data_IF_991896361857
#
_entry.id   IF_991896361857
#
_cell.length_a   1.000
_cell.length_b   1.000
_cell.length_c   1.000
_cell.angle_alpha   90.00
_cell.angle_beta   90.00
_cell.angle_gamma   90.00
#
_symmetry.space_group_name_H-M   'P 1'
#
loop_
_entity.id
_entity.type
_entity.pdbx_description
1 polymer ?
#
# COMPACT_ATOMS: atom_id res chain seq x y z
N UNK A 1 1.53 -17.62 8.83
CA UNK A 1 1.68 -17.20 7.40
C UNK A 1 0.22 -16.74 6.76
N UNK A 2 0.51 -15.74 6.12
CA UNK A 2 -0.74 -14.69 5.22
C UNK A 2 -1.06 -15.21 4.17
N UNK A 3 -2.26 -15.03 3.74
CA UNK A 3 -2.78 -15.07 1.94
C UNK A 3 -1.60 -14.17 1.46
N UNK A 4 -1.22 -14.67 -0.17
CA UNK A 4 -0.92 -13.73 -1.26
C UNK A 4 -1.67 -12.39 -1.37
N UNK A 5 -0.94 -11.42 -1.77
CA UNK A 5 -1.33 -10.41 -1.08
C UNK A 5 -2.28 -9.79 -3.17
N UNK A 6 -1.31 -9.96 -4.32
CA UNK A 6 -1.65 -10.19 -5.66
C UNK A 6 -3.15 -10.85 -5.19
N UNK A 7 -3.59 -12.11 -4.88
CA UNK A 7 -5.03 -12.35 -4.71
C UNK A 7 -6.25 -11.64 -4.54
N UNK A 8 -5.50 -10.14 -4.08
CA UNK A 8 -6.90 -9.15 -3.83
C UNK A 8 -6.97 -7.96 -4.59
N UNK A 9 -5.69 -8.73 -5.78
CA UNK A 9 -5.43 -7.38 -6.23
C UNK A 9 -6.16 -8.05 -7.99
N UNK A 10 -6.93 -7.11 -8.32
CA UNK A 10 -7.74 -7.37 -9.73
C UNK A 10 -6.91 -6.88 -10.92
N UNK A 11 -5.62 -6.03 -10.97
CA UNK A 11 -5.43 -5.45 -11.87
C UNK A 11 -4.04 -6.55 -12.03
N UNK A 12 -3.59 -7.64 -11.43
CA UNK A 12 -2.84 -8.78 -11.01
C UNK A 12 -3.08 -10.07 -11.40
N UNK A 13 -4.64 -9.92 -12.00
CA UNK A 13 -5.33 -11.40 -11.96
C UNK A 13 -5.58 -12.20 -10.78
N UNK A 14 -5.65 -11.43 -9.40
CA UNK A 14 -6.13 -12.20 -8.24
C UNK A 14 -8.00 -11.52 -8.38
N UNK A 15 -8.53 -12.50 -7.69
CA UNK A 15 -10.08 -11.96 -7.40
C UNK A 15 -10.01 -11.78 -5.94
N UNK A 16 -11.10 -10.61 -5.14
CA UNK A 16 -10.75 -10.52 -3.92
C UNK A 16 -12.20 -11.83 -3.65
N UNK A 17 -13.25 -11.89 -4.60
CA UNK A 17 -14.84 -12.67 -4.08
C UNK A 17 -14.09 -13.91 -3.81
N UNK A 18 -13.12 -14.62 -4.49
CA UNK A 18 -12.50 -15.97 -3.75
C UNK A 18 -12.13 -15.79 -2.05
N UNK A 19 -11.69 -15.26 -1.73
CA UNK A 19 -11.40 -15.15 -0.53
C UNK A 19 -12.43 -14.18 0.30
N UNK A 20 -13.48 -13.92 -0.08
CA UNK A 20 -14.65 -13.23 0.66
C UNK A 20 -15.62 -14.54 0.96
N UNK A 21 -15.61 -15.18 -0.17
CA UNK A 21 -16.34 -16.69 -0.37
C UNK A 21 -15.56 -17.68 0.53
N UNK A 22 -14.27 -17.98 0.86
CA UNK A 22 -13.41 -17.93 1.68
C UNK A 22 -13.90 -17.78 2.77
N UNK A 23 -13.64 -16.55 3.41
CA UNK A 23 -14.49 -15.77 4.90
C UNK A 23 -15.49 -16.38 5.35
N UNK A 24 -16.75 -16.28 4.33
CA UNK A 24 -18.03 -16.71 4.22
C UNK A 24 -18.36 -18.23 4.52
N UNK A 25 -17.91 -18.78 4.39
CA UNK A 25 -17.80 -20.42 4.29
C UNK A 25 -16.94 -20.47 5.66
N UNK A 26 -15.94 -19.87 6.38
CA UNK A 26 -15.50 -19.98 7.66
C UNK A 26 -16.54 -19.05 8.92
N UNK A 27 -17.54 -18.52 8.37
CA UNK A 27 -18.27 -18.07 9.27
C UNK A 27 -17.72 -17.04 10.05
N UNK A 28 -16.63 -16.22 8.83
CA UNK A 28 -16.15 -14.89 9.54
C UNK A 28 -16.37 -13.37 8.55
N UNK A 29 -16.33 -12.36 9.33
CA UNK A 29 -16.04 -11.50 8.73
C UNK A 29 -15.46 -10.85 7.28
N UNK A 30 -16.35 -10.39 6.62
CA UNK A 30 -16.27 -10.55 5.15
C UNK A 30 -15.22 -9.14 4.61
N UNK A 31 -16.00 -8.00 5.56
CA UNK A 31 -15.84 -6.57 5.72
C UNK A 31 -14.43 -6.16 5.72
N UNK A 32 -13.24 -7.41 6.00
CA UNK A 32 -12.07 -7.24 6.53
C UNK A 32 -11.15 -7.25 5.12
N UNK A 33 -11.70 -8.35 3.75
CA UNK A 33 -11.44 -8.70 2.77
C UNK A 33 -11.48 -7.10 2.11
N UNK A 34 -12.68 -5.99 2.02
CA UNK A 34 -12.98 -4.52 1.36
C UNK A 34 -11.85 -3.71 2.20
N UNK A 35 -11.69 -3.67 3.61
CA UNK A 35 -11.02 -3.10 4.02
C UNK A 35 -9.35 -2.87 3.44
N UNK A 36 -9.08 -4.52 3.33
CA UNK A 36 -7.88 -4.66 3.00
C UNK A 36 -7.48 -4.01 1.04
N UNK A 37 -8.76 -4.45 0.71
CA UNK A 37 -8.28 -3.20 -0.65
C UNK A 37 -8.27 -1.89 -0.71
N UNK A 38 -9.06 -1.33 0.01
CA UNK A 38 -9.00 -0.08 0.64
C UNK A 38 -7.80 0.50 0.58
N UNK A 39 -7.01 -0.34 1.74
CA UNK A 39 -6.08 0.19 2.25
C UNK A 39 -4.89 -0.12 1.61
N UNK A 40 -4.74 -1.26 0.40
CA UNK A 40 -3.71 -1.33 -0.49
C UNK A 40 -3.66 -0.73 -1.76
N UNK A 41 -4.98 -0.35 -2.16
CA UNK A 41 -5.28 0.70 -3.19
C UNK A 41 -4.68 2.18 -2.94
N UNK A 42 -4.90 2.21 -1.63
CA UNK A 42 -4.25 3.73 -0.90
C UNK A 42 -3.14 3.42 -0.72
N UNK A 43 -2.20 2.53 0.04
CA UNK A 43 -0.88 2.21 -0.20
C UNK A 43 -0.36 2.54 -1.32
N UNK A 44 -0.78 1.97 -2.68
CA UNK A 44 -0.23 1.78 -4.04
C UNK A 44 -0.13 3.62 -4.12
N UNK A 45 -1.33 3.92 -4.18
CA UNK A 45 -1.74 5.64 -4.69
C UNK A 45 -0.16 6.27 -4.07
N UNK A 46 0.03 6.20 -2.57
CA UNK A 46 0.66 7.22 -1.95
C UNK A 46 2.12 6.48 -1.97
N UNK A 47 2.60 5.27 -2.62
CA UNK A 47 4.07 4.57 -3.41
C UNK A 47 4.31 5.67 -4.43
N UNK A 48 3.24 5.60 -5.47
CA UNK A 48 3.34 6.32 -6.31
C UNK A 48 3.52 8.21 -6.21
N UNK A 49 2.97 8.58 -5.55
CA UNK A 49 3.14 9.65 -5.12
C UNK A 49 4.46 9.86 -4.62
N UNK A 50 5.18 9.02 -3.85
CA UNK A 50 6.35 9.13 -3.08
C UNK A 50 7.62 9.22 -4.22
N UNK A 51 7.44 8.26 -5.36
CA UNK A 51 8.30 7.90 -6.41
C UNK A 51 8.10 9.44 -7.36
N UNK A 52 6.84 10.03 -7.67
CA UNK A 52 7.11 11.54 -8.21
C UNK A 52 7.61 12.19 -7.47
N UNK A 53 7.35 12.85 -5.85
CA UNK A 53 7.97 13.51 -5.29
C UNK A 53 9.24 13.16 -5.03
N UNK A 54 9.86 11.78 -5.13
CA UNK A 54 11.40 12.06 -5.47
C UNK A 54 11.92 12.37 -7.03
N UNK A 55 11.56 12.47 -7.86
CA UNK A 55 11.63 12.35 -8.94
C UNK A 55 12.22 14.15 -8.81
N UNK A 56 10.89 14.86 -8.79
CA UNK A 56 10.89 16.40 -8.33
C UNK A 56 11.79 17.05 -7.46
N UNK A 57 11.72 15.97 -6.30
CA UNK A 57 13.55 16.45 -5.61
C UNK A 57 15.02 16.27 -6.55
N UNK A 58 14.91 15.27 -6.84
CA UNK A 58 15.73 14.76 -7.70
C UNK A 58 16.21 16.06 -8.92
N UNK A 59 14.99 16.44 -9.94
CA UNK A 59 14.96 17.61 -10.29
C UNK A 59 15.25 19.04 -10.31
N UNK A 60 14.83 19.27 -8.79
CA UNK A 60 15.34 20.44 -8.13
C UNK A 60 16.67 20.85 -7.75
N UNK A 61 17.19 19.25 -7.40
CA UNK A 61 18.34 18.86 -7.16
C UNK A 61 19.65 19.98 -7.95
N UNK A 62 19.11 18.50 -9.45
CA UNK A 62 19.62 19.06 -10.31
C UNK A 62 19.44 20.42 -11.02
N UNK A 63 18.40 21.20 -11.30
CA UNK A 63 18.38 22.47 -11.39
C UNK A 63 19.33 23.52 -10.81
N UNK A 64 19.54 23.29 -9.35
CA UNK A 64 20.39 23.96 -8.64
C UNK A 64 21.84 24.03 -9.08
N UNK A 65 22.53 22.43 -9.29
CA UNK A 65 23.19 22.45 -9.78
C UNK A 65 23.93 22.87 -11.23
N UNK A 66 22.86 23.77 -11.63
CA UNK A 66 22.88 23.94 -13.46
C UNK A 66 22.90 25.36 -13.42
N UNK A 67 22.33 25.44 -12.25
CA UNK A 67 22.21 27.07 -12.22
C UNK A 67 23.38 27.65 -11.56
N UNK A 68 24.04 27.28 -10.46
CA UNK A 68 25.30 27.87 -9.77
C UNK A 68 26.69 27.19 -10.70
N UNK A 69 26.15 26.68 -11.55
CA UNK A 69 27.44 26.12 -12.90
C UNK A 69 27.60 27.35 -13.32
N UNK A 70 26.34 27.82 -13.71
CA UNK A 70 25.89 29.26 -14.29
C UNK A 70 26.20 31.12 -13.94
N UNK A 71 26.57 30.37 -12.76
CA UNK A 71 26.75 31.89 -11.76
C UNK A 71 25.89 32.68 -12.08
N UNK A 72 24.66 32.25 -12.29
CA UNK A 72 23.52 32.67 -11.89
C UNK A 72 22.89 33.43 -10.54
N UNK A 73 22.35 34.86 -10.32
CA UNK A 73 22.16 35.22 -9.10
C UNK A 73 21.84 34.48 -8.03
N UNK A 74 21.93 33.98 -6.81
CA UNK A 74 21.08 33.51 -6.11
C UNK A 74 19.63 33.92 -5.80
N UNK A 75 19.45 34.49 -6.03
CA UNK A 75 17.99 35.43 -6.15
C UNK A 75 17.53 35.78 -4.09
N UNK A 76 17.36 36.89 -3.77
CA UNK A 76 16.82 37.18 -2.18
C UNK A 76 15.37 36.35 -2.27
N UNK A 77 14.66 36.47 -3.01
CA UNK A 77 13.12 36.18 -3.17
C UNK A 77 13.19 34.66 -2.76
N UNK A 78 12.38 34.71 -1.70
CA UNK A 78 12.17 32.92 -1.24
C UNK A 78 10.74 32.45 -1.25
N UNK A 79 10.02 33.50 -1.78
CA UNK A 79 8.66 32.99 -2.23
C UNK A 79 7.76 32.01 -3.19
N UNK A 80 7.35 30.98 -2.83
CA UNK A 80 7.11 29.75 -3.37
C UNK A 80 5.63 30.40 -4.35
N UNK A 81 6.04 30.38 -6.15
CA UNK A 81 5.05 30.26 -6.56
C UNK A 81 3.78 29.59 -7.08
N UNK A 82 2.93 30.07 -7.16
CA UNK A 82 1.57 29.29 -7.22
C UNK A 82 2.03 28.04 -8.66
N UNK A 83 2.71 28.14 -9.45
CA UNK A 83 3.35 27.10 -10.93
C UNK A 83 4.05 26.43 -9.94
N UNK A 84 4.91 26.55 -8.90
CA UNK A 84 5.42 25.55 -8.17
C UNK A 84 5.18 24.64 -6.72
N UNK A 85 3.56 25.23 -6.56
CA UNK A 85 3.26 24.72 -5.40
C UNK A 85 2.66 23.37 -5.65
N UNK A 86 2.27 22.63 -6.88
CA UNK A 86 2.13 21.54 -7.60
C UNK A 86 3.66 20.88 -7.63
N UNK A 87 3.53 19.99 -6.23
CA UNK A 87 4.95 19.06 -6.00
C UNK A 87 5.06 17.71 -7.02
N UNK A 88 3.85 17.60 -7.67
CA UNK A 88 4.00 16.38 -8.11
C UNK A 88 4.37 16.45 -10.10
N UNK A 89 3.83 17.72 -10.50
CA UNK A 89 3.74 18.03 -11.40
C UNK A 89 5.03 19.02 -12.17
N UNK A 90 5.94 19.31 -11.72
CA UNK A 90 7.18 19.92 -11.33
C UNK A 90 8.10 19.51 -12.88
N UNK A 91 8.17 20.87 -13.64
CA UNK A 91 9.01 20.20 -15.01
C UNK A 91 9.71 21.17 -15.04
N UNK A 92 11.00 21.00 -15.56
CA UNK A 92 12.03 21.35 -16.26
C UNK A 92 12.04 23.24 -15.99
N UNK A 93 10.98 23.17 -16.92
CA UNK A 93 10.38 24.78 -17.73
C UNK A 93 10.16 25.61 -16.30
N UNK A 94 8.98 25.16 -15.33
CA UNK A 94 9.09 26.03 -14.28
C UNK A 94 10.01 25.91 -13.48
N UNK A 95 11.44 25.01 -13.21
CA UNK A 95 12.01 25.10 -12.27
C UNK A 95 13.47 26.23 -12.85
N UNK A 96 13.16 26.07 -14.28
CA UNK A 96 14.53 26.97 -15.03
C UNK A 96 14.29 28.78 -14.78
N UNK A 97 12.59 28.75 -15.02
CA UNK A 97 12.29 30.50 -14.29
C UNK A 97 12.41 30.69 -12.83
N UNK A 98 12.84 30.09 -11.90
CA UNK A 98 12.80 30.10 -10.52
C UNK A 98 14.52 30.42 -10.02
N UNK A 99 14.47 31.59 -8.58
CA UNK A 99 15.97 31.49 -8.61
C UNK A 99 16.65 30.22 -7.59
N UNK A 100 17.62 30.66 -7.52
CA UNK A 100 17.75 29.32 -6.48
C UNK A 100 17.34 29.07 -5.40
N UNK A 101 17.21 30.29 -4.78
CA UNK A 101 16.69 30.28 -3.26
C UNK A 101 15.32 29.97 -3.51
N UNK A 102 14.37 30.17 -4.47
CA UNK A 102 13.12 29.50 -4.65
C UNK A 102 13.02 28.10 -4.87
N UNK A 103 14.12 27.53 -5.52
CA UNK A 103 14.02 25.98 -5.84
C UNK A 103 14.64 25.65 -4.19
N UNK A 104 15.48 26.12 -3.70
CA UNK A 104 15.86 25.26 -2.34
C UNK A 104 14.37 25.54 -1.71
N UNK A 105 13.61 26.55 -1.41
CA UNK A 105 11.94 26.12 -0.74
C UNK A 105 11.45 25.33 -1.50
N UNK A 106 11.36 25.08 -2.68
CA UNK A 106 10.30 23.81 -3.45
C UNK A 106 11.09 22.42 -2.72
N UNK A 107 12.47 21.79 -2.30
CA UNK A 107 12.97 21.09 -2.44
C UNK A 107 12.72 20.60 -0.81
N UNK A 108 12.44 21.80 -0.37
CA UNK A 108 12.42 22.01 1.64
C UNK A 108 10.57 21.03 1.45
N UNK A 109 9.67 21.94 0.99
CA UNK A 109 8.52 21.45 0.73
C UNK A 109 8.17 20.15 -0.35
N UNK A 110 9.33 19.79 -0.98
CA UNK A 110 9.32 18.67 -1.33
C UNK A 110 9.53 17.14 -0.42
N UNK A 111 10.40 17.64 0.45
CA UNK A 111 11.26 16.62 1.73
C UNK A 111 10.21 16.60 2.67
N UNK A 112 9.58 17.71 3.19
CA UNK A 112 8.40 17.61 3.95
C UNK A 112 7.04 16.67 3.61
N UNK A 113 6.59 17.00 2.28
CA UNK A 113 5.64 16.22 1.55
C UNK A 113 6.26 14.81 1.29
N UNK A 114 7.63 14.52 1.13
CA UNK A 114 8.00 12.84 1.22
C UNK A 114 7.58 12.03 2.25
N UNK A 115 7.99 13.30 3.69
CA UNK A 115 7.83 12.58 5.21
C UNK A 115 6.59 12.49 5.49
N UNK A 116 5.85 13.40 5.19
CA UNK A 116 4.09 12.96 5.48
C UNK A 116 3.32 11.88 4.99
N UNK A 117 4.25 11.43 3.30
CA UNK A 117 3.65 10.51 2.40
C UNK A 117 3.96 9.16 3.34
N UNK A 118 5.76 9.22 3.17
CA UNK A 118 6.64 7.85 4.28
C UNK A 118 5.44 7.81 5.41
N UNK A 119 5.23 8.79 6.34
CA UNK A 119 4.38 8.60 7.41
C UNK A 119 2.95 7.69 7.08
N UNK A 120 2.05 8.03 5.81
CA UNK A 120 1.14 7.85 5.97
C UNK A 120 1.25 6.07 4.65
N UNK A 121 2.11 5.98 4.23
CA UNK A 121 2.48 4.36 4.24
C UNK A 121 2.84 3.64 5.26
N UNK A 122 3.32 3.98 5.81
CA UNK A 122 3.70 2.92 7.02
C UNK A 122 2.58 3.10 8.08
N UNK A 123 1.07 3.66 8.20
CA UNK A 123 0.21 3.33 8.53
C UNK A 123 -0.39 2.96 7.86
N UNK A 124 -0.66 2.72 6.49
CA UNK A 124 -1.12 2.18 5.59
C UNK A 124 -1.02 0.44 5.45
N UNK A 125 0.56 0.62 5.63
CA UNK A 125 0.77 -0.84 5.69
C UNK A 125 1.17 -1.64 6.84
N UNK A 126 0.45 -0.58 8.22
CA UNK A 126 0.04 -1.53 9.09
C UNK A 126 -1.45 -2.03 9.21
N UNK A 127 -1.81 -1.25 8.80
CA UNK A 127 -2.88 -1.55 8.22
C UNK A 127 -3.76 -2.65 7.15
N UNK A 128 -2.84 -2.88 6.62
CA UNK A 128 -2.86 -3.87 5.82
C UNK A 128 -2.30 -4.95 6.52
N UNK A 129 -1.49 -4.58 7.16
CA UNK A 129 -0.70 -6.07 7.91
C UNK A 129 -2.41 -6.88 9.04
N UNK A 130 -3.05 -5.95 9.38
CA UNK A 130 -4.45 -6.64 9.66
C UNK A 130 -4.79 -8.07 8.76
N UNK A 131 -4.52 -8.37 7.90
CA UNK A 131 -4.23 -9.47 6.71
C UNK A 131 -4.10 -10.62 7.58
N UNK A 132 -3.45 -10.84 8.70
CA UNK A 132 -3.19 -11.86 9.64
C UNK A 132 -4.88 -12.12 9.83
N UNK A 133 -5.88 -11.93 10.27
CA UNK A 133 -7.12 -12.04 10.22
C UNK A 133 -7.57 -12.88 9.43
N UNK A 134 -7.04 -12.85 8.27
CA UNK A 134 -7.74 -13.70 6.79
C UNK A 134 -7.09 -14.90 6.93
N UNK A 135 -8.41 -15.84 6.43
CA UNK A 135 -7.94 -17.45 6.41
C UNK A 135 -7.26 -17.71 5.15
N UNK A 136 -6.68 -19.28 5.11
CA UNK A 136 -6.16 -19.31 3.89
C UNK A 136 -7.29 -19.89 2.68
N UNK A 137 -7.36 -20.20 1.81
CA UNK A 137 -8.64 -20.69 0.85
C UNK A 137 -8.46 -21.72 1.56
N UNK A 138 -10.00 -22.62 1.72
CA UNK A 138 -10.63 -23.97 1.48
C UNK A 138 -10.69 -24.80 0.35
N UNK A 139 -9.97 -26.01 0.61
CA UNK A 139 -9.99 -26.92 0.09
C UNK A 139 -11.17 -27.35 -0.62
N UNK A 140 -11.68 -27.48 -1.87
CA UNK A 140 -13.14 -28.17 -2.04
C UNK A 140 -14.16 -29.28 -1.24
N UNK A 141 -12.93 -30.06 -0.55
CA UNK A 141 -13.52 -31.04 0.33
C UNK A 141 -13.95 -30.86 1.30
N UNK A 142 -13.43 -29.47 2.33
CA UNK A 142 -13.61 -29.44 3.32
C UNK A 142 -15.13 -28.56 3.42
N UNK A 143 -16.09 -29.30 4.75
CA UNK A 143 -17.02 -29.59 5.40
C UNK A 143 -17.79 -28.04 5.80
N UNK A 144 -18.29 -27.62 5.06
CA UNK A 144 -18.52 -26.04 5.64
C UNK A 144 -19.71 -26.02 6.55
N UNK A 145 -19.31 -26.10 7.60
CA UNK A 145 -20.01 -25.78 9.34
C UNK A 145 -19.71 -24.59 9.84
N UNK A 146 -20.40 -24.62 10.94
CA UNK A 146 -19.98 -23.85 12.16
C UNK A 146 -20.18 -24.74 13.91
N UNK A 147 -20.57 -26.12 13.78
CA UNK A 147 -20.73 -26.84 14.35
C UNK A 147 -19.71 -28.53 14.33
N UNK A 148 -18.86 -28.29 15.16
CA UNK A 148 -17.74 -29.64 15.10
C UNK A 148 -18.91 -30.98 15.47
N UNK A 149 -19.73 -31.36 16.58
CA UNK A 149 -20.22 -32.20 16.77
C UNK A 149 -20.65 -33.06 15.89
N UNK A 150 -21.70 -32.24 15.27
CA UNK A 150 -22.98 -32.67 14.19
C UNK A 150 -21.67 -33.01 12.92
N UNK A 151 -20.97 -32.01 12.14
CA UNK A 151 -20.98 -31.70 10.79
C UNK A 151 -19.49 -32.58 10.33
N UNK A 152 -18.63 -32.64 11.61
CA UNK A 152 -17.10 -33.24 11.05
C UNK A 152 -17.75 -34.79 10.14
N UNK A 153 -16.47 -34.86 9.47
CA UNK A 153 -17.36 -35.81 8.59
C UNK A 153 -15.68 -36.91 8.72
N UNK A 154 -16.55 -38.20 9.48
CA UNK A 154 -15.09 -39.13 9.47
C UNK A 154 -14.47 -40.18 8.26
N UNK A 155 -13.65 -39.44 7.52
CA UNK A 155 -12.66 -40.13 7.08
C UNK A 155 -12.36 -41.93 6.77
N UNK A 156 -12.10 -41.71 7.81
CA UNK A 156 -11.49 -43.31 8.05
C UNK A 156 -11.13 -43.87 9.63
N UNK A 157 -11.48 -44.65 9.80
CA UNK A 157 -11.60 -45.53 11.52
C UNK A 157 -10.44 -46.60 10.94
N UNK A 158 -9.64 -47.07 12.20
CA UNK A 158 -8.63 -48.09 12.28
C UNK A 158 -8.62 -49.10 13.68
N UNK A 159 -8.50 -49.87 13.82
CA UNK A 159 -8.83 -50.80 14.72
C UNK A 159 -10.55 -51.02 14.94
N UNK A 160 -10.83 -51.13 16.56
CA UNK A 160 -11.29 -51.57 17.34
C UNK A 160 -11.87 -50.15 18.07
N UNK A 161 -12.94 -49.74 17.57
CA UNK A 161 -13.09 -48.01 18.18
C UNK A 161 -14.52 -48.29 19.19
N UNK A 162 -14.80 -49.68 19.79
CA UNK A 162 -15.74 -49.44 20.58
C UNK A 162 -15.39 -50.60 22.15
N UNK A 163 -13.80 -51.28 21.78
CA UNK A 163 -13.24 -51.66 23.26
C UNK A 163 -13.73 -50.24 24.05
N UNK A 164 -14.78 -50.99 25.18
CA UNK A 164 -14.49 -50.42 26.68
C UNK A 164 -13.51 -51.32 27.34
N UNK A 165 -12.30 -50.62 27.95
CA UNK A 165 -11.81 -51.78 28.60
C UNK A 165 -12.55 -51.37 30.36
N UNK A 166 -12.90 -52.64 30.71
CA UNK A 166 -13.52 -52.98 31.93
C UNK A 166 -12.28 -52.72 33.31
#
# INVERSE_FOLDING_TARGET
MVLDLDLFRTDKGGDPEIVRESQRKRFKDVTLVDKLVAADTEWRKCRFTADNLNKAKNLCSRSIGEKMKRKEAVGEDQSVPEAAQDLEALTAETLSSLSVSQIKQVRLLVDEAIGRTDGERLRLEAERFELREIGNLLHPSVPISNDEDADNKVERTWGDCCVQKK
#
